data_IF_447749574690
#
_entry.id   IF_447749574690
#
_cell.length_a   1.000
_cell.length_b   1.000
_cell.length_c   1.000
_cell.angle_alpha   90.00
_cell.angle_beta   90.00
_cell.angle_gamma   90.00
#
_symmetry.space_group_name_H-M   'P 1'
#
loop_
_entity.id
_entity.type
_entity.pdbx_description
1 polymer ?
#
# COMPACT_ATOMS: atom_id res chain seq x y z
N UNK A 1 0.70 -10.43 -28.01
CA UNK A 1 0.80 -11.20 -28.23
C UNK A 1 -0.18 -11.77 -29.32
N UNK A 2 -0.35 -12.11 -30.81
CA UNK A 2 -1.42 -12.37 -31.43
C UNK A 2 -1.89 -13.67 -31.44
N UNK A 3 -3.03 -13.71 -31.44
CA UNK A 3 -3.78 -14.78 -31.60
C UNK A 3 -4.09 -16.05 -32.48
N UNK A 4 -3.19 -16.98 -32.24
CA UNK A 4 -2.63 -18.41 -32.96
C UNK A 4 -3.77 -18.71 -34.50
N UNK A 5 -4.99 -18.06 -34.40
CA UNK A 5 -5.64 -18.78 -35.08
C UNK A 5 -6.94 -18.16 -35.50
N UNK A 6 -7.22 -17.19 -36.93
CA UNK A 6 -8.19 -15.96 -36.77
C UNK A 6 -9.75 -17.24 -36.84
N UNK A 7 -10.81 -16.41 -35.94
CA UNK A 7 -11.79 -17.30 -36.14
C UNK A 7 -12.43 -17.44 -37.11
N UNK A 8 -12.63 -18.34 -38.29
CA UNK A 8 -13.26 -18.22 -39.91
C UNK A 8 -14.29 -17.64 -39.62
N UNK A 9 -15.53 -16.81 -39.66
CA UNK A 9 -16.84 -16.87 -40.14
C UNK A 9 -17.30 -17.92 -40.63
N UNK A 10 -16.98 -18.60 -41.81
CA UNK A 10 -17.16 -19.74 -42.37
C UNK A 10 -17.87 -20.98 -41.48
N UNK A 11 -16.38 -21.05 -40.81
CA UNK A 11 -17.10 -22.42 -39.37
C UNK A 11 -17.88 -21.60 -38.00
N UNK A 12 -17.95 -20.09 -38.14
CA UNK A 12 -19.27 -19.79 -37.13
C UNK A 12 -20.66 -20.32 -37.83
N UNK A 13 -20.61 -20.10 -38.74
CA UNK A 13 -22.05 -20.42 -39.44
C UNK A 13 -22.33 -21.80 -39.56
N UNK A 14 -21.11 -22.78 -39.93
CA UNK A 14 -21.28 -24.75 -40.06
C UNK A 14 -21.81 -24.24 -38.63
N UNK A 15 -20.82 -23.85 -37.47
CA UNK A 15 -21.38 -24.30 -36.32
C UNK A 15 -22.94 -24.24 -36.02
N UNK A 16 -23.28 -22.68 -36.48
CA UNK A 16 -24.72 -22.29 -35.70
C UNK A 16 -25.82 -23.37 -36.47
N UNK A 17 -25.25 -23.34 -37.98
CA UNK A 17 -26.08 -24.29 -38.56
C UNK A 17 -26.40 -26.14 -37.91
N UNK A 18 -25.38 -26.48 -37.80
CA UNK A 18 -25.45 -27.72 -37.05
C UNK A 18 -26.09 -27.49 -35.89
N UNK A 19 -26.44 -26.42 -34.89
CA UNK A 19 -26.84 -26.19 -33.69
C UNK A 19 -28.29 -26.04 -34.09
N UNK A 20 -28.57 -25.66 -34.88
CA UNK A 20 -30.41 -24.95 -35.47
C UNK A 20 -30.81 -26.32 -36.01
N UNK A 21 -30.26 -27.31 -36.82
CA UNK A 21 -30.70 -29.04 -37.16
C UNK A 21 -30.83 -29.69 -35.71
N UNK A 22 -29.28 -29.88 -34.91
CA UNK A 22 -29.99 -30.07 -33.57
C UNK A 22 -31.22 -29.76 -32.58
N UNK A 23 -31.61 -28.97 -32.77
CA UNK A 23 -32.56 -28.32 -32.39
C UNK A 23 -33.90 -28.46 -32.51
N UNK A 24 -33.53 -28.14 -34.29
CA UNK A 24 -35.21 -29.24 -35.02
C UNK A 24 -34.99 -30.45 -34.85
N UNK A 25 -34.35 -31.11 -34.68
CA UNK A 25 -34.50 -33.02 -34.68
C UNK A 25 -33.73 -33.35 -35.91
N UNK A 26 -32.58 -32.97 -37.05
CA UNK A 26 -32.70 -32.88 -37.74
C UNK A 26 -30.97 -34.20 -37.91
N UNK A 27 -30.92 -33.55 -36.99
CA UNK A 27 -29.29 -34.78 -36.57
C UNK A 27 -29.86 -34.95 -35.39
N UNK A 28 -28.83 -36.36 -35.00
CA UNK A 28 -28.99 -37.05 -33.54
C UNK A 28 -28.03 -35.95 -32.76
N UNK A 29 -28.16 -36.11 -31.17
CA UNK A 29 -27.38 -35.04 -30.70
C UNK A 29 -25.98 -35.84 -30.60
N UNK A 30 -24.98 -34.99 -30.39
CA UNK A 30 -23.98 -35.83 -30.61
C UNK A 30 -23.55 -36.30 -28.53
N UNK A 31 -22.72 -37.33 -29.21
CA UNK A 31 -22.65 -38.16 -27.89
C UNK A 31 -21.83 -37.41 -26.93
N UNK A 32 -22.59 -37.54 -25.14
CA UNK A 32 -21.99 -36.61 -23.87
C UNK A 32 -20.56 -37.00 -23.90
N UNK A 33 -19.71 -36.17 -25.05
CA UNK A 33 -18.40 -36.02 -24.00
C UNK A 33 -18.45 -35.24 -23.05
N UNK A 34 -17.86 -36.07 -21.89
CA UNK A 34 -17.70 -35.34 -20.66
C UNK A 34 -17.24 -34.24 -20.42
N UNK A 35 -18.09 -33.08 -20.39
CA UNK A 35 -17.52 -31.56 -20.07
C UNK A 35 -16.78 -31.42 -19.31
N UNK A 36 -15.32 -30.80 -19.74
CA UNK A 36 -14.13 -30.47 -18.78
C UNK A 36 -14.90 -30.04 -18.14
N UNK A 37 -14.88 -29.89 -16.34
CA UNK A 37 -15.37 -29.09 -15.66
C UNK A 37 -14.75 -27.45 -15.57
N UNK A 38 -15.59 -26.74 -16.32
CA UNK A 38 -14.82 -25.56 -16.28
C UNK A 38 -15.07 -24.86 -14.82
N UNK A 39 -13.90 -25.18 -14.05
CA UNK A 39 -13.74 -24.07 -13.01
C UNK A 39 -13.94 -22.67 -13.09
N UNK A 40 -15.37 -22.07 -12.86
CA UNK A 40 -15.59 -20.64 -13.04
C UNK A 40 -14.53 -20.13 -12.53
N UNK A 41 -14.11 -19.33 -12.78
CA UNK A 41 -12.71 -18.32 -12.57
C UNK A 41 -13.54 -17.81 -11.29
N UNK A 42 -13.55 -18.17 -10.06
CA UNK A 42 -13.63 -17.32 -9.14
C UNK A 42 -13.11 -16.08 -9.21
N UNK A 43 -13.24 -14.78 -8.87
CA UNK A 43 -12.60 -13.70 -9.05
C UNK A 43 -11.79 -13.86 -7.87
N UNK A 44 -10.92 -14.66 -7.85
CA UNK A 44 -9.84 -15.09 -6.76
C UNK A 44 -8.62 -14.00 -7.79
N UNK A 45 -7.91 -12.90 -7.02
CA UNK A 45 -6.57 -12.33 -7.43
C UNK A 45 -5.51 -12.82 -7.55
N UNK A 46 -5.57 -13.47 -8.93
CA UNK A 46 -4.59 -14.59 -9.12
C UNK A 46 -3.10 -13.88 -8.98
N UNK A 47 -2.74 -13.96 -7.94
CA UNK A 47 -1.25 -14.38 -8.11
C UNK A 47 -0.51 -15.04 -8.83
N UNK A 48 0.20 -14.23 -9.64
CA UNK A 48 0.98 -14.43 -10.79
C UNK A 48 2.08 -14.58 -9.74
N UNK A 49 2.28 -16.39 -9.51
CA UNK A 49 3.41 -17.14 -9.22
C UNK A 49 4.40 -17.49 -10.67
N UNK A 50 5.23 -16.50 -10.98
CA UNK A 50 5.92 -16.44 -12.03
C UNK A 50 6.52 -15.77 -10.93
N UNK A 51 7.68 -16.41 -10.78
CA UNK A 51 9.65 -16.20 -10.97
C UNK A 51 9.93 -15.11 -9.86
N UNK A 52 8.89 -13.84 -9.65
CA UNK A 52 9.33 -13.14 -8.73
C UNK A 52 10.32 -13.49 -7.17
N UNK A 53 10.94 -13.13 -6.61
CA UNK A 53 11.43 -13.62 -5.30
C UNK A 53 10.12 -13.15 -4.86
N UNK A 54 10.01 -13.67 -3.38
CA UNK A 54 9.20 -13.32 -2.21
C UNK A 54 9.19 -11.69 -1.90
N UNK A 55 10.29 -11.60 -2.08
CA UNK A 55 10.62 -9.84 -1.69
C UNK A 55 10.71 -9.17 -2.99
N UNK A 56 10.26 -9.71 -4.11
CA UNK A 56 9.82 -8.81 -5.01
C UNK A 56 8.45 -8.34 -5.27
N UNK A 57 7.64 -9.12 -4.49
CA UNK A 57 6.55 -9.76 -4.63
C UNK A 57 5.52 -8.61 -3.90
N UNK A 58 6.29 -8.71 -2.30
CA UNK A 58 6.54 -7.70 -1.13
C UNK A 58 6.31 -6.46 -1.27
N UNK A 59 7.70 -6.20 -2.45
CA UNK A 59 7.67 -4.84 -2.60
C UNK A 59 7.02 -4.34 -3.76
N UNK A 60 6.48 -5.16 -4.76
CA UNK A 60 5.44 -4.68 -5.41
C UNK A 60 4.41 -4.46 -4.93
N UNK A 61 3.87 -5.08 -3.80
CA UNK A 61 2.56 -4.98 -3.22
C UNK A 61 2.96 -3.61 -1.87
N UNK A 62 4.49 -3.27 -1.35
CA UNK A 62 4.44 -2.36 -0.81
C UNK A 62 4.01 -0.53 -1.40
N UNK A 63 3.96 -1.05 -2.62
CA UNK A 63 3.98 -0.10 -3.86
C UNK A 63 2.30 0.57 -4.22
N UNK A 64 2.06 -0.08 -3.57
CA UNK A 64 -0.06 -0.34 -3.67
C UNK A 64 -0.50 0.32 -2.76
N UNK A 65 -1.45 0.93 -2.86
CA UNK A 65 -2.25 2.03 -1.92
C UNK A 65 -2.77 0.83 -0.79
N UNK A 66 -2.37 0.66 0.42
CA UNK A 66 -2.82 0.06 1.26
C UNK A 66 -2.76 0.70 2.53
N UNK A 67 -4.38 0.85 3.38
CA UNK A 67 -4.07 1.49 4.44
C UNK A 67 -3.56 0.35 5.79
N UNK A 68 -2.40 1.03 5.81
CA UNK A 68 -1.98 0.45 7.31
C UNK A 68 -2.82 0.25 8.44
N UNK A 69 -2.49 -1.27 8.45
CA UNK A 69 -3.28 -1.63 9.95
C UNK A 69 -2.12 -1.57 10.97
N UNK A 70 -3.08 -0.84 11.95
CA UNK A 70 -2.66 -0.64 13.48
C UNK A 70 -1.49 -1.71 13.48
N UNK A 71 -0.31 -2.03 14.41
CA UNK A 71 -0.52 -3.42 15.55
C UNK A 71 -1.36 -3.58 16.65
N UNK A 72 -1.84 -4.75 16.75
CA UNK A 72 -2.88 -4.49 17.89
C UNK A 72 -2.05 -3.90 19.32
N UNK A 73 -1.20 -4.45 19.79
CA UNK A 73 -0.75 -3.65 20.72
C UNK A 73 -0.45 -2.55 20.89
N UNK A 74 -0.51 -1.48 19.75
CA UNK A 74 -0.38 -0.07 19.90
C UNK A 74 -2.02 -0.05 20.29
N UNK A 75 -3.06 -0.41 19.33
CA UNK A 75 -4.66 -0.35 19.68
C UNK A 75 -4.77 -0.31 21.14
N UNK A 76 -4.14 -1.65 21.53
CA UNK A 76 -4.51 -1.74 23.48
C UNK A 76 -4.10 -0.77 24.41
N UNK A 77 -2.36 -0.43 23.96
CA UNK A 77 -1.80 0.10 24.62
C UNK A 77 -2.38 1.82 25.16
N UNK A 78 -2.95 2.48 23.33
CA UNK A 78 -3.22 3.56 23.54
C UNK A 78 -4.73 4.08 23.71
N UNK A 79 -5.45 2.47 23.75
CA UNK A 79 -7.09 2.65 24.88
C UNK A 79 -6.97 2.76 26.07
N UNK A 80 -5.64 1.82 26.16
CA UNK A 80 -5.34 2.11 27.88
C UNK A 80 -5.23 3.24 28.54
N UNK A 81 -4.17 3.81 27.71
CA UNK A 81 -3.86 5.39 28.01
C UNK A 81 -5.21 6.53 28.00
N UNK A 82 -5.79 6.32 26.84
CA UNK A 82 -6.91 6.67 26.58
C UNK A 82 -8.14 7.06 27.77
N UNK A 83 -8.51 5.70 28.43
CA UNK A 83 -9.10 5.49 29.31
C UNK A 83 -9.16 5.61 30.94
N UNK A 84 -7.37 5.82 30.83
CA UNK A 84 -6.80 6.25 32.64
C UNK A 84 -6.40 7.78 33.13
N UNK A 85 -6.21 8.26 31.28
CA UNK A 85 -5.68 9.71 31.52
C UNK A 85 -6.55 10.89 32.20
N UNK A 86 -6.96 11.47 33.42
CA UNK A 86 -7.86 11.73 33.41
C UNK A 86 -7.87 13.65 32.98
N UNK A 87 -9.21 13.42 31.94
CA UNK A 87 -8.94 15.36 31.03
C UNK A 87 -9.49 16.42 32.43
N UNK A 88 -8.79 16.95 32.77
CA UNK A 88 -8.97 18.28 32.99
C UNK A 88 -9.94 19.37 32.57
N UNK A 89 -11.12 19.62 33.00
CA UNK A 89 -12.05 20.73 32.45
C UNK A 89 -11.79 21.91 33.33
N UNK A 90 -11.79 22.60 32.75
CA UNK A 90 -12.45 23.62 31.43
C UNK A 90 -10.39 23.23 30.28
N UNK A 91 -10.57 22.86 29.60
CA UNK A 91 -9.27 22.55 28.61
C UNK A 91 -8.60 23.69 28.55
N UNK A 92 -7.53 23.86 28.97
CA UNK A 92 -6.90 25.62 28.57
C UNK A 92 -7.39 25.43 26.88
N UNK A 93 -7.07 26.84 26.80
CA UNK A 93 -7.56 27.40 25.30
C UNK A 93 -6.51 27.63 24.45
N UNK A 94 -5.11 27.32 25.22
CA UNK A 94 -3.66 27.17 24.64
C UNK A 94 -3.99 25.94 23.65
N UNK A 95 -4.00 24.81 24.54
CA UNK A 95 -4.35 23.77 23.21
C UNK A 95 -5.38 23.79 21.73
N UNK A 96 -5.93 25.11 22.07
CA UNK A 96 -7.02 25.26 21.09
C UNK A 96 -6.35 26.43 19.88
N UNK A 97 -5.26 26.86 20.43
CA UNK A 97 -5.16 27.60 19.31
C UNK A 97 -3.73 26.88 18.56
N UNK A 98 -4.30 26.92 17.09
CA UNK A 98 -2.56 25.81 16.35
C UNK A 98 -1.68 27.69 16.28
N UNK A 99 -0.57 26.63 16.82
CA UNK A 99 0.79 27.96 17.01
C UNK A 99 1.01 27.31 15.76
N UNK A 100 1.57 28.75 15.06
CA UNK A 100 1.97 28.72 13.77
C UNK A 100 3.89 27.74 13.61
N UNK A 101 3.67 26.33 13.47
CA UNK A 101 5.53 25.56 13.49
C UNK A 101 6.48 26.43 12.73
N UNK A 102 6.28 27.51 11.85
CA UNK A 102 6.85 28.31 10.99
C UNK A 102 7.69 29.39 11.32
N UNK A 103 8.04 29.40 12.64
CA UNK A 103 8.93 30.51 13.47
C UNK A 103 10.10 30.09 14.07
N UNK A 104 9.57 28.74 14.24
CA UNK A 104 11.21 27.79 14.62
C UNK A 104 12.02 27.54 14.16
N UNK A 105 12.60 28.40 13.10
CA UNK A 105 13.95 28.27 12.43
C UNK A 105 15.01 27.78 12.94
N UNK A 106 15.19 26.79 13.61
CA UNK A 106 16.06 26.45 14.33
C UNK A 106 16.41 24.73 14.25
N UNK A 107 15.69 24.31 13.24
CA UNK A 107 16.25 23.31 12.57
C UNK A 107 16.38 23.19 11.35
N UNK A 108 16.41 23.74 10.54
CA UNK A 108 17.23 23.94 8.99
C UNK A 108 17.85 22.71 8.34
N UNK A 109 18.38 21.94 9.64
CA UNK A 109 18.83 20.57 9.45
C UNK A 109 18.28 19.59 9.47
N UNK A 110 16.44 19.38 9.87
CA UNK A 110 16.24 18.17 10.00
C UNK A 110 15.40 18.17 8.87
N UNK A 111 16.01 17.16 7.35
CA UNK A 111 15.79 17.68 6.55
C UNK A 111 14.02 17.31 6.27
N UNK A 112 13.66 18.49 5.58
CA UNK A 112 12.34 19.09 5.15
C UNK A 112 11.72 17.62 4.30
N UNK A 113 10.56 17.05 4.81
CA UNK A 113 9.55 16.37 4.34
C UNK A 113 9.52 16.65 2.74
N UNK A 114 9.64 16.62 1.61
CA UNK A 114 9.55 17.61 0.19
C UNK A 114 9.21 16.08 -0.08
N UNK A 115 8.04 16.69 -0.97
CA UNK A 115 7.41 15.44 -2.22
C UNK A 115 8.22 15.21 -3.96
N UNK A 116 8.81 14.32 -3.90
CA UNK A 116 9.41 13.73 -4.94
C UNK A 116 8.83 14.00 -6.49
N UNK A 117 10.20 14.39 -6.97
CA UNK A 117 10.31 15.32 -8.33
C UNK A 117 10.02 14.22 -9.05
N UNK A 118 9.58 14.00 -10.51
CA UNK A 118 9.68 13.10 -11.45
C UNK A 118 11.23 13.53 -12.04
N UNK A 119 11.72 12.01 -12.13
CA UNK A 119 13.17 12.35 -12.82
C UNK A 119 12.88 12.73 -14.82
N UNK A 120 13.91 13.76 -14.94
CA UNK A 120 13.76 13.94 -16.17
C UNK A 120 13.49 13.19 -17.12
N UNK A 121 12.60 12.69 -18.33
CA UNK A 121 12.70 11.77 -19.14
C UNK A 121 12.96 12.50 -20.46
N UNK A 122 13.59 11.54 -21.35
CA UNK A 122 14.33 12.18 -23.01
C UNK A 122 13.36 11.23 -23.87
N UNK A 123 13.35 11.45 -24.74
CA UNK A 123 12.43 10.89 -25.87
C UNK A 123 13.21 9.48 -26.17
N UNK A 124 14.19 9.33 -26.42
CA UNK A 124 14.79 8.21 -26.77
C UNK A 124 15.19 7.10 -25.69
N UNK A 125 14.20 7.12 -24.54
CA UNK A 125 14.06 6.29 -23.56
C UNK A 125 13.07 5.08 -23.72
N UNK A 126 12.96 4.19 -23.52
CA UNK A 126 11.86 3.22 -23.77
C UNK A 126 11.14 3.40 -22.66
N UNK A 127 9.87 2.86 -22.77
CA UNK A 127 8.51 2.78 -21.37
C UNK A 127 9.13 2.32 -20.44
N UNK A 128 9.80 1.14 -20.68
CA UNK A 128 10.14 0.27 -19.48
C UNK A 128 11.27 1.06 -18.35
N UNK A 129 11.89 2.05 -19.28
CA UNK A 129 13.11 2.40 -18.81
C UNK A 129 12.61 3.81 -17.43
N UNK A 130 11.60 4.30 -18.51
CA UNK A 130 11.16 5.16 -17.98
C UNK A 130 10.94 4.86 -16.78
N UNK A 131 9.49 3.78 -16.67
CA UNK A 131 9.00 3.46 -15.40
C UNK A 131 9.97 2.75 -14.68
N UNK A 132 11.28 2.26 -14.56
CA UNK A 132 12.26 2.17 -13.85
C UNK A 132 13.01 2.99 -13.51
N UNK A 133 13.39 3.89 -14.18
CA UNK A 133 13.96 5.03 -13.14
C UNK A 133 12.70 5.87 -12.27
N UNK A 134 11.86 6.10 -12.63
CA UNK A 134 10.47 6.36 -11.40
C UNK A 134 10.44 5.75 -10.51
N UNK A 135 10.38 4.37 -10.67
CA UNK A 135 10.57 4.05 -9.65
C UNK A 135 11.96 3.74 -8.73
N UNK A 136 12.68 3.64 -9.08
CA UNK A 136 13.79 4.28 -8.42
C UNK A 136 14.17 5.22 -7.89
N UNK A 137 13.54 6.27 -8.13
CA UNK A 137 13.81 7.64 -7.48
C UNK A 137 12.43 7.71 -6.42
N UNK A 138 11.19 6.97 -6.44
CA UNK A 138 10.45 6.85 -5.46
C UNK A 138 10.74 5.94 -4.51
N UNK A 139 11.50 4.53 -4.78
CA UNK A 139 11.78 4.05 -3.34
C UNK A 139 12.91 4.73 -2.56
N UNK A 140 13.94 5.31 -3.16
CA UNK A 140 14.71 6.21 -2.89
C UNK A 140 14.10 7.17 -1.94
N UNK A 141 13.47 7.74 -2.50
CA UNK A 141 12.34 8.99 -1.40
C UNK A 141 11.68 8.32 -0.56
N UNK A 142 10.78 7.13 -0.48
CA UNK A 142 10.64 6.21 0.67
C UNK A 142 11.07 5.57 1.67
N UNK A 143 11.88 5.48 1.40
CA UNK A 143 13.17 5.06 2.10
C UNK A 143 13.80 5.96 3.29
N UNK A 144 14.33 7.24 2.53
CA UNK A 144 14.36 8.55 2.74
C UNK A 144 13.72 8.66 3.63
N UNK A 145 12.12 9.20 3.84
CA UNK A 145 11.23 9.52 4.39
C UNK A 145 11.14 8.84 5.71
N UNK A 146 10.71 7.04 5.61
CA UNK A 146 10.29 6.43 6.28
C UNK A 146 11.90 6.34 7.27
N UNK A 147 13.01 6.09 7.35
CA UNK A 147 13.85 7.03 7.76
C UNK A 147 13.96 8.18 8.81
N UNK A 148 13.35 9.31 8.44
CA UNK A 148 13.04 10.32 8.82
C UNK A 148 12.20 10.57 10.03
N UNK A 149 10.96 9.75 9.76
CA UNK A 149 9.77 9.15 10.27
C UNK A 149 10.04 8.73 11.44
N UNK A 150 11.29 7.56 11.34
CA UNK A 150 11.74 6.46 12.23
C UNK A 150 12.58 7.20 13.21
N UNK A 151 13.52 8.13 12.73
CA UNK A 151 13.91 8.88 13.85
C UNK A 151 12.97 10.20 14.64
N UNK A 152 11.89 10.80 13.97
CA UNK A 152 11.16 11.51 14.69
C UNK A 152 10.42 10.54 15.66
N UNK A 153 9.92 9.36 15.13
CA UNK A 153 9.36 8.39 16.28
C UNK A 153 10.21 7.94 17.64
N UNK A 154 11.74 8.04 17.48
CA UNK A 154 12.72 7.28 18.75
C UNK A 154 12.54 9.03 19.25
N UNK A 155 12.86 10.21 18.90
CA UNK A 155 13.14 11.59 19.38
C UNK A 155 11.79 11.49 20.67
N UNK A 156 10.70 10.60 19.99
CA UNK A 156 9.65 11.08 21.09
C UNK A 156 9.13 10.06 22.18
N UNK A 157 10.20 8.51 21.62
CA UNK A 157 10.05 7.85 23.14
C UNK A 157 10.93 8.03 24.09
N UNK A 158 10.01 7.97 25.42
CA UNK A 158 10.89 8.35 26.24
C UNK A 158 12.01 7.77 26.36
N UNK A 159 13.57 8.08 26.41
CA UNK A 159 14.46 7.38 26.65
C UNK A 159 14.53 6.67 28.30
N UNK A 160 14.83 5.48 28.38
CA UNK A 160 14.76 4.72 29.52
C UNK A 160 15.95 5.15 30.19
N UNK A 161 15.41 5.79 31.22
CA UNK A 161 16.48 6.43 31.78
C UNK A 161 17.44 4.95 32.53
N UNK A 162 18.43 4.81 31.99
CA UNK A 162 19.90 3.69 33.05
C UNK A 162 19.86 4.26 34.02
N UNK A 163 19.39 4.64 34.83
CA UNK A 163 19.52 5.46 36.63
C UNK A 163 19.04 3.61 37.29
N UNK A 164 19.18 3.24 37.83
CA UNK A 164 19.45 1.88 38.71
C UNK A 164 18.83 2.06 40.17
N UNK A 165 18.76 3.51 40.15
CA UNK A 165 18.54 4.49 41.62
C UNK A 165 17.61 5.24 41.79
N UNK A 166 16.47 4.76 41.54
CA UNK A 166 15.15 5.46 42.04
C UNK A 166 14.01 4.56 42.31
N UNK A 167 13.94 4.10 43.24
CA UNK A 167 13.02 3.96 43.81
C UNK A 167 12.02 3.95 44.43
N UNK A 168 11.51 5.09 43.86
CA UNK A 168 10.56 5.94 44.67
C UNK A 168 9.54 6.70 44.01
N UNK A 169 8.40 5.80 43.95
CA UNK A 169 6.71 6.60 44.24
C UNK A 169 6.41 7.88 42.78
N UNK A 170 6.50 7.61 42.04
CA UNK A 170 6.11 8.21 40.38
C UNK A 170 5.54 6.87 39.56
N UNK A 171 4.31 7.20 39.38
CA UNK A 171 4.02 6.32 38.15
C UNK A 171 4.22 7.06 36.81
N UNK A 172 5.36 6.43 36.10
CA UNK A 172 5.73 7.35 34.59
C UNK A 172 4.56 7.76 33.65
N UNK A 173 4.86 8.99 33.41
CA UNK A 173 3.54 9.45 32.87
C UNK A 173 3.13 9.29 31.38
N UNK A 174 1.99 8.62 31.74
CA UNK A 174 1.35 7.57 30.36
C UNK A 174 1.53 8.53 29.46
N UNK A 175 2.35 8.55 28.31
CA UNK A 175 2.78 8.91 27.42
C UNK A 175 2.34 8.04 26.09
N UNK A 176 1.57 8.51 25.36
CA UNK A 176 0.97 7.47 24.07
C UNK A 176 1.72 7.40 23.21
N UNK A 177 1.98 6.42 22.72
CA UNK A 177 2.95 6.27 21.94
C UNK A 177 2.82 6.64 20.33
N UNK A 178 4.15 7.10 19.86
CA UNK A 178 3.98 7.94 18.74
C UNK A 178 3.12 7.25 17.52
N UNK A 179 2.02 8.40 17.22
CA UNK A 179 1.61 7.67 16.20
C UNK A 179 2.12 7.40 15.11
N UNK A 180 1.71 6.32 13.83
CA UNK A 180 2.60 6.46 12.55
C UNK A 180 1.97 7.62 11.64
N UNK A 181 2.79 7.72 10.55
CA UNK A 181 2.49 8.34 9.67
C UNK A 181 1.40 7.86 8.30
N UNK A 182 0.33 8.98 8.23
CA UNK A 182 -0.17 8.36 7.18
C UNK A 182 0.39 9.36 5.60
N UNK A 183 0.70 8.78 4.97
CA UNK A 183 0.94 8.94 3.53
C UNK A 183 0.81 8.01 2.15
N UNK A 184 0.56 8.90 1.03
CA UNK A 184 0.72 7.62 -0.06
C UNK A 184 1.67 7.40 -0.26
N UNK A 185 2.08 5.86 -0.43
CA UNK A 185 3.34 4.87 -1.03
C UNK A 185 2.74 4.12 -2.29
N UNK A 186 1.81 4.51 -2.89
CA UNK A 186 1.13 4.27 -4.17
C UNK A 186 2.20 4.83 -5.36
N UNK A 187 3.05 4.03 -6.04
CA UNK A 187 3.71 4.88 -7.22
C UNK A 187 2.89 5.37 -8.32
N UNK A 188 1.58 4.72 -8.34
CA UNK A 188 0.65 4.93 -9.77
C UNK A 188 -0.02 6.08 -9.30
N UNK A 189 -0.11 6.59 -7.91
CA UNK A 189 -0.95 7.88 -7.96
C UNK A 189 0.43 8.87 -7.87
N UNK A 190 1.38 8.72 -7.13
CA UNK A 190 2.52 9.78 -7.38
C UNK A 190 2.73 10.10 -9.36
N UNK A 191 2.66 9.17 -10.16
CA UNK A 191 2.64 8.86 -11.89
C UNK A 191 1.03 10.31 -11.89
N UNK A 192 0.13 9.75 -10.91
CA UNK A 192 -0.86 11.52 -11.65
C UNK A 192 -0.71 12.27 -11.44
N UNK A 193 0.35 12.74 -10.85
CA UNK A 193 0.79 14.00 -10.25
C UNK A 193 2.11 14.82 -10.81
#
# INVERSE_FOLDING_TARGET
>A
MPRRIPNSGKQKKERQQIKRAIKRGDLPPPEPTKKPSRKRPRPTGKAIVQGGSDAAIVSARKLQSAFIKLPPKFLEETKAIASTVPLSRPISYEVASFHDFAANNQTANQGTLSCPKRPKWRFDMSKKEVEHNEEGVFEKWLAQTDAMIEQWQKSREPVPSSSEEMEERYDPPLVAPPSPTYFERNIEVWRQF
#
